data_IF_915260656870
#
_entry.id   IF_915260656870
#
_cell.length_a   1.000
_cell.length_b   1.000
_cell.length_c   1.000
_cell.angle_alpha   90.00
_cell.angle_beta   90.00
_cell.angle_gamma   90.00
#
_symmetry.space_group_name_H-M   'P 1'
#
loop_
_entity.id
_entity.type
_entity.pdbx_description
1 polymer ?
#
# COMPACT_ATOMS: atom_id res chain seq x y z
N UNK A 1 -2.86 15.78 34.98
CA UNK A 1 -3.04 16.78 33.64
C UNK A 1 -3.05 16.12 32.49
N UNK A 2 -4.24 15.72 31.65
CA UNK A 2 -3.48 14.97 30.52
C UNK A 2 -3.19 16.02 29.74
N UNK A 3 -1.33 15.95 29.26
CA UNK A 3 -1.45 17.05 27.72
C UNK A 3 -2.61 16.69 26.66
N UNK A 4 -3.06 17.89 26.31
CA UNK A 4 -3.58 18.43 25.23
C UNK A 4 -2.81 18.10 23.72
N UNK A 5 -3.30 16.26 23.37
CA UNK A 5 -2.65 15.89 22.03
C UNK A 5 -3.00 17.17 21.05
N UNK A 6 -1.64 17.93 20.37
CA UNK A 6 -2.08 18.64 19.47
C UNK A 6 -2.67 18.06 18.23
N UNK A 7 -3.82 18.78 17.72
CA UNK A 7 -4.62 18.12 16.74
C UNK A 7 -3.76 18.09 14.97
N UNK A 8 -3.65 16.94 14.96
CA UNK A 8 -2.80 16.73 13.27
C UNK A 8 -3.55 16.52 12.21
N UNK A 9 -3.42 16.37 11.51
CA UNK A 9 -4.20 16.43 10.07
C UNK A 9 -3.55 15.16 9.23
N UNK A 10 -4.60 14.67 8.54
CA UNK A 10 -4.28 13.41 7.55
C UNK A 10 -4.79 13.30 6.43
N UNK A 11 -4.21 12.93 5.55
CA UNK A 11 -4.86 13.17 4.20
C UNK A 11 -5.01 11.40 3.90
N UNK A 12 -6.01 11.08 3.57
CA UNK A 12 -6.71 9.60 2.83
C UNK A 12 -6.63 9.44 1.49
N UNK A 13 -5.85 9.06 1.06
CA UNK A 13 -6.41 9.25 -1.26
C UNK A 13 -7.19 7.49 -0.89
N UNK A 14 -7.60 7.60 -1.38
CA UNK A 14 -8.47 5.94 -1.79
C UNK A 14 -9.43 6.07 -2.91
N UNK A 15 -9.06 5.16 -4.28
CA UNK A 15 -9.85 5.12 -4.96
C UNK A 15 -8.88 4.33 -6.89
N UNK A 16 -9.79 3.59 -7.08
CA UNK A 16 -8.63 3.32 -8.63
C UNK A 16 -9.98 2.07 -8.64
N UNK A 17 -9.12 0.56 -9.11
CA UNK A 17 -9.66 -0.20 -9.76
C UNK A 17 -9.52 -1.43 -9.62
N UNK A 18 -10.38 -2.56 -9.91
CA UNK A 18 -10.07 -3.92 -9.53
C UNK A 18 -10.52 -4.24 -8.03
N UNK A 19 -10.53 -3.38 -7.06
CA UNK A 19 -10.64 -3.50 -5.52
C UNK A 19 -11.89 -3.30 -4.81
N UNK A 20 -12.36 -3.55 -4.09
CA UNK A 20 -13.39 -2.90 -3.20
C UNK A 20 -12.55 -1.72 -2.28
N UNK A 21 -12.23 -0.69 -2.95
CA UNK A 21 -12.26 0.76 -2.47
C UNK A 21 -12.68 1.19 -1.04
N UNK A 22 -14.38 0.88 -1.68
CA UNK A 22 -14.87 1.63 -0.42
C UNK A 22 -15.33 0.43 0.89
N UNK A 23 -14.64 -0.92 0.77
CA UNK A 23 -14.30 -1.22 1.86
C UNK A 23 -13.00 -1.07 2.61
N UNK A 24 -12.25 -0.92 1.79
CA UNK A 24 -10.76 -0.50 2.44
C UNK A 24 -10.75 0.89 3.30
N UNK A 25 -11.38 1.73 2.74
CA UNK A 25 -11.91 3.40 2.53
C UNK A 25 -12.31 3.35 4.46
N UNK A 26 -13.69 2.50 4.05
CA UNK A 26 -14.22 2.27 5.64
C UNK A 26 -13.33 1.59 6.41
N UNK A 27 -12.19 0.78 6.28
CA UNK A 27 -11.85 0.06 7.61
C UNK A 27 -11.18 1.02 7.97
N UNK A 28 -9.88 1.72 6.20
CA UNK A 28 -9.01 2.85 7.06
C UNK A 28 -9.48 3.70 7.94
N UNK A 29 -10.77 4.18 7.72
CA UNK A 29 -11.07 5.57 8.69
C UNK A 29 -11.61 4.79 9.66
N UNK A 30 -11.76 3.80 9.69
CA UNK A 30 -11.91 2.75 11.55
C UNK A 30 -10.77 2.55 12.14
N UNK A 31 -9.72 2.80 11.41
CA UNK A 31 -8.53 2.70 12.47
C UNK A 31 -8.21 4.61 12.15
N UNK A 32 -8.01 5.33 11.52
CA UNK A 32 -7.92 6.83 11.79
C UNK A 32 -8.91 7.11 12.69
N UNK A 33 -10.04 6.99 13.30
CA UNK A 33 -10.39 7.04 14.32
C UNK A 33 -10.26 6.88 15.57
N UNK A 34 -9.95 5.80 15.55
CA UNK A 34 -9.16 5.37 17.08
C UNK A 34 -8.30 6.47 17.39
N UNK A 35 -8.20 7.41 16.96
CA UNK A 35 -6.74 8.35 17.53
C UNK A 35 -7.92 9.79 16.78
N UNK A 36 -8.87 10.21 18.47
CA UNK A 36 -9.39 11.51 18.81
C UNK A 36 -8.36 12.82 17.77
N UNK A 37 -7.09 12.67 18.08
CA UNK A 37 -6.80 14.21 17.65
C UNK A 37 -6.41 13.99 15.95
N UNK A 38 -6.32 13.09 15.07
CA UNK A 38 -6.64 12.95 14.29
C UNK A 38 -7.84 13.79 13.63
N UNK A 39 -7.38 15.08 12.32
CA UNK A 39 -8.22 14.99 11.38
C UNK A 39 -7.95 14.66 10.28
N UNK A 40 -9.03 13.73 9.38
CA UNK A 40 -9.23 13.05 8.25
C UNK A 40 -9.36 14.36 6.98
N UNK A 41 -9.10 14.37 6.20
CA UNK A 41 -9.29 14.82 4.48
C UNK A 41 -9.98 13.20 4.19
N UNK A 42 -10.29 13.28 3.01
CA UNK A 42 -10.38 11.76 1.68
C UNK A 42 -10.38 12.72 0.57
N UNK A 43 -9.68 11.94 -0.18
CA UNK A 43 -9.50 12.26 -1.87
C UNK A 43 -9.34 10.73 -2.13
N UNK A 44 -10.00 10.77 -3.75
CA UNK A 44 -10.54 10.18 -4.34
C UNK A 44 -8.92 10.00 -5.28
N UNK A 45 -8.34 11.28 -6.14
CA UNK A 45 -7.30 11.01 -6.65
C UNK A 45 -6.62 11.77 -6.32
N UNK A 46 -4.95 11.79 -6.77
CA UNK A 46 -3.67 12.74 -6.32
C UNK A 46 -4.10 14.43 -6.98
N UNK A 47 -5.18 14.06 -7.31
CA UNK A 47 -5.73 16.10 -8.52
C UNK A 47 -5.07 17.39 -7.61
N UNK A 48 -5.74 16.94 -6.87
CA UNK A 48 -5.50 18.11 -5.19
C UNK A 48 -4.23 18.02 -4.21
N UNK A 49 -3.59 17.74 -5.06
CA UNK A 49 -2.14 17.69 -4.24
C UNK A 49 -1.44 18.75 -3.25
N UNK A 50 -2.00 19.89 -3.45
CA UNK A 50 -1.96 20.70 -2.42
C UNK A 50 -2.74 21.20 -0.88
N UNK A 51 -3.67 20.27 -1.73
CA UNK A 51 -4.80 19.81 -0.14
C UNK A 51 -4.05 18.46 0.81
N UNK A 52 -3.65 17.37 -0.68
CA UNK A 52 -3.15 16.32 0.26
C UNK A 52 -1.82 16.68 0.93
N UNK A 53 -0.90 17.25 0.49
CA UNK A 53 0.25 17.60 1.08
C UNK A 53 0.17 18.74 2.44
N UNK A 54 -1.16 19.07 2.00
CA UNK A 54 -1.31 20.43 3.24
C UNK A 54 -1.45 19.33 4.77
N UNK A 55 -1.45 17.73 4.96
CA UNK A 55 -1.49 17.55 5.93
C UNK A 55 -0.26 17.43 6.78
N UNK A 56 0.07 16.24 7.79
CA UNK A 56 0.93 16.06 7.90
C UNK A 56 1.23 14.67 7.80
N UNK A 57 0.24 13.63 7.47
CA UNK A 57 0.46 12.34 7.23
C UNK A 57 -0.35 11.97 5.99
N UNK A 58 0.00 11.19 5.53
CA UNK A 58 -0.90 10.47 4.38
C UNK A 58 -1.28 9.06 4.46
N UNK A 59 -1.99 8.46 3.94
CA UNK A 59 -2.65 7.02 3.64
C UNK A 59 -3.06 7.20 2.53
N UNK A 60 -2.36 6.14 1.55
CA UNK A 60 -2.76 5.54 0.86
C UNK A 60 -3.27 4.50 0.40
N UNK A 61 -4.38 4.01 -0.57
CA UNK A 61 -5.23 2.59 -0.68
C UNK A 61 -5.72 3.14 -2.20
N UNK A 62 -4.43 2.82 -3.27
CA UNK A 62 -5.20 3.18 -4.44
C UNK A 62 -4.85 2.08 -5.50
N UNK A 63 -5.08 2.18 -6.62
CA UNK A 63 -4.58 1.09 -7.61
C UNK A 63 -5.10 2.02 -9.12
N UNK A 64 -4.35 1.88 -10.00
CA UNK A 64 -4.31 2.61 -11.41
C UNK A 64 -4.72 3.99 -11.33
N UNK A 65 -4.56 4.84 -9.74
CA UNK A 65 -4.79 6.09 -9.13
C UNK A 65 -3.09 6.38 -8.45
N UNK A 66 -2.42 6.88 -9.75
CA UNK A 66 -1.09 7.80 -9.83
C UNK A 66 -0.98 9.13 -9.65
N UNK A 67 -0.20 9.67 -8.85
CA UNK A 67 0.07 11.67 -9.34
C UNK A 67 0.40 11.76 -10.81
N UNK A 68 -0.08 13.00 -11.24
CA UNK A 68 0.50 13.77 -12.50
C UNK A 68 2.03 13.63 -12.23
N UNK A 69 3.44 13.09 -13.27
CA UNK A 69 4.59 13.21 -12.80
C UNK A 69 4.83 14.66 -12.33
N UNK A 70 4.25 15.53 -13.11
CA UNK A 70 4.39 17.18 -12.99
C UNK A 70 3.88 17.49 -11.61
N UNK A 71 3.40 16.69 -10.21
CA UNK A 71 2.99 16.67 -9.13
C UNK A 71 3.76 15.85 -7.68
N UNK A 72 4.72 15.36 -8.31
CA UNK A 72 5.41 14.15 -8.16
C UNK A 72 6.68 15.41 -7.16
N UNK A 73 7.14 15.92 -7.63
CA UNK A 73 8.13 16.65 -6.80
C UNK A 73 7.38 17.46 -5.90
N UNK A 74 6.20 17.97 -5.13
CA UNK A 74 5.34 18.27 -4.63
C UNK A 74 5.31 16.85 -3.27
N UNK A 75 5.17 15.91 -3.67
CA UNK A 75 4.99 14.92 -2.84
C UNK A 75 6.39 14.29 -2.28
N UNK A 76 7.63 14.71 -3.29
CA UNK A 76 8.73 14.37 -2.58
C UNK A 76 8.97 15.37 -1.47
N UNK A 77 8.70 16.66 -1.87
CA UNK A 77 9.23 17.96 -0.89
C UNK A 77 8.28 17.58 0.18
N UNK A 78 7.21 17.41 0.53
CA UNK A 78 6.26 17.03 1.75
C UNK A 78 7.37 15.79 2.51
N UNK A 79 7.73 15.10 1.85
CA UNK A 79 8.26 13.88 2.34
C UNK A 79 9.41 14.19 2.92
N UNK A 80 10.64 14.77 2.36
CA UNK A 80 11.64 15.78 2.40
C UNK A 80 11.34 16.75 3.83
N UNK A 81 10.45 17.20 3.97
CA UNK A 81 10.09 18.34 4.86
C UNK A 81 9.72 17.43 6.46
N UNK A 82 9.15 15.83 6.23
CA UNK A 82 9.35 15.34 7.52
C UNK A 82 7.77 14.86 7.76
N UNK A 83 7.22 14.79 6.42
CA UNK A 83 6.09 13.97 6.05
C UNK A 83 5.81 12.83 6.33
N UNK A 84 4.83 11.99 6.77
CA UNK A 84 4.94 10.60 6.71
C UNK A 84 3.51 9.89 5.99
N UNK A 85 4.05 9.13 5.24
CA UNK A 85 3.25 8.55 4.20
C UNK A 85 3.05 6.88 4.37
N UNK A 86 1.88 6.29 4.73
CA UNK A 86 1.46 4.90 4.99
C UNK A 86 0.90 4.52 3.51
N UNK A 87 1.52 3.90 2.83
CA UNK A 87 1.05 3.56 1.26
C UNK A 87 0.85 1.92 1.33
N UNK A 88 -0.68 1.71 0.71
CA UNK A 88 -0.84 0.47 0.76
C UNK A 88 -1.27 -0.28 -0.44
N UNK A 89 -0.48 -1.82 -0.74
CA UNK A 89 -1.28 -2.39 -1.65
C UNK A 89 -1.49 -1.88 -2.81
N UNK A 90 -1.95 -1.71 -3.55
CA UNK A 90 -2.36 -1.53 -5.42
C UNK A 90 -1.56 0.45 -5.53
N UNK A 91 -1.35 0.58 -4.64
CA UNK A 91 -1.23 2.04 -4.32
C UNK A 91 0.38 2.03 -5.27
N UNK A 92 1.11 1.37 -5.51
CA UNK A 92 2.54 1.08 -6.47
C UNK A 92 1.93 -0.03 -7.81
N UNK A 93 0.49 0.55 -8.35
CA UNK A 93 0.58 -0.18 -9.17
C UNK A 93 -0.46 1.03 -10.41
N UNK A 94 0.21 1.07 -11.63
CA UNK A 94 -0.40 1.22 -12.46
C UNK A 94 0.16 0.24 -13.83
N UNK A 95 -1.67 0.03 -14.25
CA UNK A 95 -1.88 -1.62 -14.70
C UNK A 95 -2.45 -0.76 -16.17
N UNK A 96 -1.50 -1.62 -17.07
CA UNK A 96 -2.60 -1.53 -18.44
C UNK A 96 -2.80 -3.04 -19.11
N UNK A 97 -3.78 -3.37 -20.25
CA UNK A 97 -3.72 -4.88 -20.76
C UNK A 97 -2.90 -4.82 -22.43
N UNK A 98 -2.21 -5.53 -22.55
CA UNK A 98 -1.81 -5.62 -23.84
C UNK A 98 -2.39 -5.79 -24.76
N UNK A 99 -2.22 -6.27 -26.15
CA UNK A 99 -3.28 -6.71 -26.91
C UNK A 99 -3.25 -8.47 -27.02
N UNK A 100 -2.47 -9.16 -25.86
CA UNK A 100 -3.03 -10.59 -25.80
C UNK A 100 -3.69 -10.83 -24.58
N UNK A 101 -4.11 -9.64 -24.10
CA UNK A 101 -5.01 -9.01 -22.51
C UNK A 101 -4.60 -10.00 -21.76
N UNK A 102 -2.67 -9.27 -21.43
CA UNK A 102 -1.89 -9.33 -20.19
C UNK A 102 -1.54 -8.30 -19.62
N UNK A 103 -1.76 -8.12 -18.25
CA UNK A 103 -1.47 -6.68 -17.64
C UNK A 103 -0.11 -6.68 -17.56
N UNK A 104 0.37 -5.45 -17.49
CA UNK A 104 1.95 -4.91 -17.90
C UNK A 104 1.63 -3.53 -16.78
N UNK A 105 2.69 -3.14 -16.57
CA UNK A 105 2.64 -1.51 -15.85
C UNK A 105 3.67 -0.81 -17.34
N UNK A 106 2.95 0.22 -17.93
CA UNK A 106 3.12 1.25 -19.01
C UNK A 106 4.13 2.27 -17.71
N UNK A 107 5.19 2.80 -18.82
CA UNK A 107 6.23 3.80 -18.40
C UNK A 107 5.30 5.14 -18.23
N UNK A 108 6.01 6.21 -17.79
CA UNK A 108 5.08 8.06 -17.62
C UNK A 108 5.58 8.53 -16.11
N UNK A 109 5.60 7.13 -15.13
CA UNK A 109 5.28 7.53 -13.97
C UNK A 109 6.70 7.08 -12.79
N UNK A 110 7.53 7.16 -13.39
CA UNK A 110 9.08 6.28 -13.06
C UNK A 110 9.26 7.36 -11.53
N UNK A 111 9.18 8.31 -11.86
CA UNK A 111 9.47 9.37 -10.68
C UNK A 111 8.46 9.32 -9.50
N UNK A 112 7.22 8.78 -9.30
CA UNK A 112 6.48 8.17 -9.13
C UNK A 112 7.20 7.10 -7.99
N UNK A 113 6.90 6.12 -8.90
CA UNK A 113 7.67 4.81 -8.32
C UNK A 113 9.10 4.69 -7.80
N UNK A 114 9.87 5.45 -8.16
CA UNK A 114 11.17 5.41 -7.50
C UNK A 114 11.23 6.63 -6.50
N UNK A 115 10.31 7.43 -6.28
CA UNK A 115 10.18 7.95 -4.69
C UNK A 115 9.57 6.80 -3.92
N UNK A 116 8.27 6.14 -4.18
CA UNK A 116 7.92 5.08 -2.83
C UNK A 116 8.48 3.85 -2.79
N UNK A 117 9.38 3.65 -3.66
CA UNK A 117 10.42 2.49 -3.86
C UNK A 117 10.23 0.80 -4.50
N UNK A 118 9.28 1.33 -4.64
CA UNK A 118 8.56 -0.11 -5.88
C UNK A 118 7.53 0.36 -6.95
N UNK A 119 7.45 -1.01 -7.64
CA UNK A 119 6.62 -1.12 -8.81
C UNK A 119 6.23 -2.44 -8.62
N UNK A 120 4.96 -2.28 -8.63
CA UNK A 120 4.19 -3.97 -8.92
C UNK A 120 5.03 -4.01 -10.33
N UNK A 121 4.95 -5.82 -10.29
CA UNK A 121 5.19 -5.84 -11.81
C UNK A 121 3.95 -7.39 -12.40
N UNK A 122 3.74 -7.73 -11.09
CA UNK A 122 2.87 -9.52 -11.26
C UNK A 122 2.49 -9.45 -9.73
N UNK A 123 1.37 -10.62 -9.81
CA UNK A 123 1.13 -11.13 -9.40
C UNK A 123 0.78 -12.83 -9.08
N UNK A 124 1.11 -14.49 -8.59
CA UNK A 124 0.96 -15.59 -8.94
C UNK A 124 -0.81 -15.49 -8.86
N UNK A 125 -1.57 -16.26 -8.96
CA UNK A 125 -3.56 -16.72 -8.68
C UNK A 125 -3.09 -16.55 -6.86
N UNK A 126 -3.96 -15.95 -6.41
CA UNK A 126 -4.60 -16.02 -5.19
C UNK A 126 -4.58 -17.28 -4.42
N UNK A 127 -3.83 -17.34 -3.37
CA UNK A 127 -3.09 -18.56 -3.25
C UNK A 127 -2.77 -18.42 -1.45
N UNK A 128 -2.84 -19.48 -0.50
CA UNK A 128 -2.09 -19.06 0.69
C UNK A 128 -0.74 -18.86 0.75
N UNK A 129 -0.46 -18.00 1.49
CA UNK A 129 1.67 -17.79 1.78
C UNK A 129 1.86 -17.53 2.98
N UNK A 130 2.82 -17.60 3.41
CA UNK A 130 3.54 -17.00 4.45
C UNK A 130 4.37 -15.75 4.42
N UNK A 131 4.13 -15.10 5.39
CA UNK A 131 4.75 -13.81 5.86
C UNK A 131 6.26 -14.03 6.42
N UNK A 132 7.11 -13.54 6.45
CA UNK A 132 8.43 -13.59 7.39
C UNK A 132 8.43 -12.48 8.03
N UNK A 133 8.88 -12.72 9.05
CA UNK A 133 9.38 -11.46 10.05
C UNK A 133 10.86 -11.06 9.78
N UNK A 134 11.19 -9.96 9.04
CA UNK A 134 12.68 -9.55 9.13
C UNK A 134 13.56 -9.11 9.80
N UNK A 135 12.50 -7.75 10.48
CA UNK A 135 12.81 -6.92 11.33
C UNK A 135 12.24 -6.53 12.62
N UNK A 136 12.61 -7.12 13.68
CA UNK A 136 11.64 -6.90 15.07
C UNK A 136 12.05 -6.17 15.82
N UNK A 137 12.73 -5.09 15.66
CA UNK A 137 13.45 -3.81 16.70
C UNK A 137 12.28 -2.40 15.40
N UNK A 138 11.65 -3.01 14.17
CA UNK A 138 10.83 -1.81 14.40
C UNK A 138 9.83 -1.84 14.46
N UNK A 139 9.19 -0.45 15.18
CA UNK A 139 7.42 -0.26 15.91
C UNK A 139 6.36 -0.97 15.92
N UNK A 140 6.26 -0.90 14.24
CA UNK A 140 4.90 -1.81 13.58
C UNK A 140 5.48 -3.68 13.75
N UNK A 141 6.42 -3.67 13.08
CA UNK A 141 6.73 -5.38 13.54
C UNK A 141 7.09 -5.70 14.71
N UNK A 142 7.54 -4.77 15.84
CA UNK A 142 7.84 -5.33 16.70
C UNK A 142 6.88 -6.39 17.43
N UNK A 143 7.72 -7.23 17.87
CA UNK A 143 7.12 -8.87 18.41
C UNK A 143 6.17 -9.73 17.50
N UNK A 144 5.85 -9.37 16.55
CA UNK A 144 5.74 -10.33 15.47
C UNK A 144 6.43 -11.29 15.33
N UNK A 145 4.81 -12.48 14.98
CA UNK A 145 6.07 -13.71 14.25
C UNK A 145 5.36 -13.90 12.79
N UNK A 146 6.11 -14.73 12.34
CA UNK A 146 5.76 -15.56 11.08
C UNK A 146 4.32 -16.17 10.93
N UNK A 147 4.09 -15.55 9.89
CA UNK A 147 1.87 -15.92 9.71
C UNK A 147 1.62 -16.41 8.73
N UNK A 148 0.39 -17.21 8.44
CA UNK A 148 0.14 -17.45 7.51
C UNK A 148 -1.08 -16.26 6.97
N UNK A 149 -1.13 -16.18 5.40
CA UNK A 149 -2.35 -15.44 5.09
C UNK A 149 -3.48 -16.53 4.23
N UNK A 150 -3.96 -17.33 5.55
CA UNK A 150 -4.19 -18.57 5.24
C UNK A 150 -5.82 -18.26 3.96
N UNK A 151 -6.66 -16.90 3.90
CA UNK A 151 -7.54 -16.98 3.36
C UNK A 151 -6.96 -16.79 1.35
N UNK A 152 -5.73 -16.50 1.63
CA UNK A 152 -4.51 -15.56 0.55
C UNK A 152 -5.01 -14.17 0.15
N UNK A 153 -4.03 -13.90 -0.43
CA UNK A 153 -3.99 -12.14 -0.91
C UNK A 153 -2.92 -12.09 -2.02
N UNK A 154 -3.17 -11.24 -3.08
CA UNK A 154 -2.62 -10.48 -3.75
C UNK A 154 -0.84 -11.20 -3.01
N UNK A 155 0.21 -11.60 -3.37
CA UNK A 155 1.52 -11.77 -3.31
C UNK A 155 2.16 -10.99 -4.28
N UNK A 156 2.64 -9.44 -4.18
CA UNK A 156 3.16 -8.85 -5.08
C UNK A 156 4.62 -9.20 -4.99
N UNK A 157 4.38 -9.96 -6.64
CA UNK A 157 6.23 -9.38 -7.17
C UNK A 157 6.43 -7.97 -7.94
N UNK A 158 7.46 -7.19 -7.09
CA UNK A 158 7.29 -6.31 -7.24
C UNK A 158 9.55 -5.97 -7.93
N UNK A 159 9.33 -4.86 -8.64
CA UNK A 159 10.81 -4.47 -9.48
C UNK A 159 11.02 -3.29 -8.13
N UNK A 160 12.08 -3.77 -7.19
CA UNK A 160 12.81 -2.59 -6.22
C UNK A 160 13.78 -1.70 -6.71
N UNK A 161 13.08 -0.16 -6.75
CA UNK A 161 13.69 0.44 -6.84
C UNK A 161 14.53 1.51 -6.10
N UNK A 162 14.78 1.29 -5.00
CA UNK A 162 15.50 1.92 -4.58
C UNK A 162 15.79 1.23 -2.66
N UNK A 163 16.84 1.80 -2.12
CA UNK A 163 17.15 0.98 -0.90
C UNK A 163 16.51 1.16 -0.05
N UNK A 164 15.66 0.30 0.97
CA UNK A 164 14.44 0.21 1.50
C UNK A 164 14.69 -0.77 2.95
N UNK A 165 14.97 -0.66 3.90
CA UNK A 165 14.30 -1.56 5.38
C UNK A 165 13.38 -2.44 5.03
N UNK A 166 13.51 -3.62 4.77
CA UNK A 166 12.46 -4.75 4.61
C UNK A 166 12.47 -5.59 6.37
N UNK A 167 10.40 -5.11 6.20
CA UNK A 167 10.37 -5.27 7.92
C UNK A 167 10.00 -6.47 7.76
N UNK A 168 8.94 -7.29 6.91
CA UNK A 168 8.67 -8.58 6.46
C UNK A 168 8.45 -9.15 5.16
N UNK A 169 8.72 -9.70 4.28
CA UNK A 169 8.89 -10.44 3.17
C UNK A 169 7.89 -11.95 2.97
N UNK A 170 7.93 -11.95 1.70
CA UNK A 170 7.14 -13.68 1.07
C UNK A 170 8.38 -14.17 0.39
N UNK A 171 7.94 -15.49 -0.20
CA UNK A 171 9.05 -15.89 -1.23
C UNK A 171 7.57 -16.59 -2.34
N UNK A 172 8.43 -16.03 -3.72
CA UNK A 172 7.58 -16.00 -4.83
C UNK A 172 6.80 -17.35 -4.87
N UNK A 173 5.64 -18.01 -5.14
CA UNK A 173 4.98 -19.11 -5.16
C UNK A 173 4.66 -19.93 -6.31
N UNK A 174 5.00 -19.02 -7.72
CA UNK A 174 4.48 -19.56 -8.76
C UNK A 174 4.64 -18.42 -9.87
N UNK A 175 3.88 -18.90 -10.95
CA UNK A 175 4.03 -17.97 -11.98
C UNK A 175 2.75 -17.24 -11.93
N UNK A 176 3.26 -15.93 -12.66
CA UNK A 176 1.90 -15.14 -12.73
C UNK A 176 1.58 -14.84 -14.37
N UNK A 177 0.67 -15.85 -14.19
CA UNK A 177 0.29 -16.21 -16.15
C UNK A 177 -0.60 -15.25 -16.32
N UNK A 178 -1.03 -14.22 -16.31
CA UNK A 178 -1.97 -13.00 -16.45
C UNK A 178 -1.29 -12.18 -16.55
N UNK A 179 0.05 -12.11 -16.27
CA UNK A 179 0.89 -10.74 -16.86
C UNK A 179 1.42 -11.08 -18.15
N UNK A 180 2.48 -10.02 -18.15
CA UNK A 180 3.51 -10.04 -19.20
C UNK A 180 4.96 -10.51 -18.40
N UNK A 181 5.08 -9.33 -17.53
CA UNK A 181 6.31 -10.38 -16.19
C UNK A 181 5.78 -11.71 -15.86
N UNK A 182 5.82 -12.89 -16.23
CA UNK A 182 4.75 -13.40 -15.52
C UNK A 182 6.05 -15.09 -14.87
N UNK A 183 7.22 -15.08 -15.59
CA UNK A 183 8.45 -16.31 -14.88
C UNK A 183 9.18 -15.33 -13.26
N UNK A 184 9.13 -16.05 -12.37
CA UNK A 184 9.95 -15.33 -11.04
C UNK A 184 10.58 -16.25 -10.51
N UNK A 185 11.38 -16.23 -10.36
CA UNK A 185 12.49 -17.38 -9.58
C UNK A 185 11.48 -17.62 -8.00
N UNK A 186 11.66 -18.98 -8.48
CA UNK A 186 11.26 -19.64 -7.01
C UNK A 186 11.81 -19.73 -5.61
N UNK A 187 11.08 -18.81 -5.25
CA UNK A 187 11.77 -18.62 -3.60
C UNK A 187 12.17 -17.46 -3.54
N UNK A 188 12.60 -16.49 -4.57
CA UNK A 188 12.54 -15.04 -4.79
C UNK A 188 11.82 -14.25 -3.23
N UNK A 189 12.59 -13.83 -2.80
CA UNK A 189 12.01 -12.43 -1.90
C UNK A 189 10.95 -11.28 -2.29
N UNK A 190 10.22 -11.22 -1.35
CA UNK A 190 9.80 -9.78 -2.20
C UNK A 190 9.21 -9.40 -0.75
N UNK A 191 9.48 -7.96 -0.51
CA UNK A 191 9.14 -7.30 0.47
C UNK A 191 7.82 -7.41 0.88
N UNK A 192 7.03 -7.79 1.87
CA UNK A 192 5.63 -7.30 2.18
C UNK A 192 5.18 -6.13 3.22
N UNK A 193 6.59 -5.77 3.77
CA UNK A 193 6.10 -4.38 4.49
C UNK A 193 7.81 -4.13 4.35
N UNK A 194 8.02 -2.76 3.67
CA UNK A 194 9.04 -1.71 4.23
C UNK A 194 8.98 -0.93 4.50
N UNK A 195 10.04 0.10 5.05
CA UNK A 195 10.41 1.71 5.35
C UNK A 195 11.50 2.05 4.71
N UNK A 196 11.16 3.19 4.11
CA UNK A 196 11.96 4.05 3.13
C UNK A 196 12.38 5.54 3.66
N UNK A 197 13.20 5.79 3.44
CA UNK A 197 13.89 7.29 4.23
C UNK A 197 13.62 7.98 2.83
N UNK A 198 13.19 9.45 3.05
CA UNK A 198 12.98 10.51 1.86
C UNK A 198 13.05 11.67 3.23
N UNK A 199 14.68 12.54 2.88
CA UNK A 199 15.09 13.42 3.75
C UNK A 199 14.45 13.44 5.16
N UNK A 200 13.65 14.38 5.81
CA UNK A 200 13.15 13.95 7.33
C UNK A 200 12.44 13.27 7.34
N UNK A 201 11.30 12.54 6.16
CA UNK A 201 9.77 11.74 6.07
C UNK A 201 10.73 10.70 5.95
N UNK A 202 9.08 9.54 5.95
CA UNK A 202 9.56 8.13 5.84
C UNK A 202 8.46 7.74 5.22
N UNK A 203 8.03 6.80 4.32
CA UNK A 203 7.24 6.08 3.48
C UNK A 203 7.10 4.62 4.51
N UNK A 204 6.14 3.96 4.95
CA UNK A 204 6.17 2.79 5.31
C UNK A 204 5.13 2.08 3.97
N UNK A 205 5.16 1.30 2.94
CA UNK A 205 4.60 0.81 2.20
C UNK A 205 4.22 -1.00 2.56
N UNK A 206 2.96 -1.56 2.36
CA UNK A 206 2.40 -2.67 3.12
C UNK A 206 1.69 -3.04 1.89
N UNK A 207 2.45 -4.07 0.90
CA UNK A 207 1.82 -4.98 -0.14
C UNK A 207 0.21 -5.59 0.41
N UNK A 208 -0.02 -6.21 1.74
CA UNK A 208 -1.10 -6.75 1.74
C UNK A 208 -2.21 -5.92 1.78
N UNK A 209 -3.20 -6.48 1.78
CA UNK A 209 -4.45 -5.75 1.80
C UNK A 209 -5.34 -5.47 0.72
N UNK A 210 -5.32 -6.66 -0.05
CA UNK A 210 -6.03 -7.07 -1.46
C UNK A 210 -7.73 -7.37 -1.27
N UNK A 211 -8.51 -6.67 -1.65
CA UNK A 211 -10.07 -7.05 -1.26
C UNK A 211 -10.69 -6.63 -2.60
N UNK A 212 -11.45 -8.01 -3.09
CA UNK A 212 -12.51 -8.26 -4.24
C UNK A 212 -13.45 -8.08 -3.86
N UNK A 213 -14.75 -7.55 -4.10
CA UNK A 213 -15.93 -8.14 -4.40
C UNK A 213 -16.53 -8.46 -5.73
N UNK A 214 -17.90 -8.32 -5.59
CA UNK A 214 -18.42 -9.11 -7.15
C UNK A 214 -18.28 -8.05 -8.12
N UNK A 215 -18.61 -6.64 -7.92
CA UNK A 215 -18.07 -5.62 -8.92
C UNK A 215 -17.27 -4.87 -8.99
N UNK A 216 -16.21 -5.48 -8.59
CA UNK A 216 -14.85 -4.55 -8.22
C UNK A 216 -13.83 -4.33 -9.72
N UNK A 217 -14.82 -5.49 -10.75
CA UNK A 217 -13.60 -6.03 -12.05
C UNK A 217 -14.41 -5.07 -12.71
N UNK A 218 -15.61 -3.95 -12.91
CA UNK A 218 -15.91 -3.11 -13.71
C UNK A 218 -15.14 -2.66 -14.62
N UNK A 219 -14.56 -2.21 -15.40
CA UNK A 219 -15.71 -2.72 -16.95
C UNK A 219 -15.15 -3.56 -17.61
N UNK A 220 -14.02 -4.40 -16.96
CA UNK A 220 -13.91 -5.48 -17.55
C UNK A 220 -14.57 -6.96 -17.15
N UNK A 221 -15.66 -7.04 -15.92
CA UNK A 221 -16.42 -8.15 -16.04
C UNK A 221 -17.64 -7.60 -15.19
N UNK A 222 -18.69 -7.53 -15.64
CA UNK A 222 -20.14 -6.85 -15.37
C UNK A 222 -20.15 -7.62 -13.69
N UNK A 223 -19.83 -9.43 -13.12
CA UNK A 223 -19.63 -9.45 -12.13
C UNK A 223 -18.96 -10.80 -12.22
N UNK A 224 -18.29 -10.18 -10.91
CA UNK A 224 -16.68 -11.39 -10.43
C UNK A 224 -17.35 -12.48 -9.56
N UNK A 225 -17.10 -13.49 -9.91
CA UNK A 225 -18.21 -14.62 -9.03
C UNK A 225 -17.54 -14.93 -7.62
N UNK A 226 -16.26 -14.63 -7.50
CA UNK A 226 -15.67 -14.81 -6.25
C UNK A 226 -15.12 -14.07 -5.25
N UNK A 227 -15.58 -13.77 -4.45
CA UNK A 227 -15.49 -12.65 -3.06
C UNK A 227 -13.92 -13.09 -2.85
N UNK A 228 -12.93 -12.02 -2.65
CA UNK A 228 -11.42 -12.42 -1.81
C UNK A 228 -11.28 -11.42 -0.71
N UNK A 229 -11.25 -12.05 -0.07
CA UNK A 229 -11.34 -10.84 1.51
C UNK A 229 -10.08 -10.88 1.91
N UNK A 230 -9.19 -10.82 1.15
CA UNK A 230 -7.69 -10.95 1.34
C UNK A 230 -6.58 -10.83 2.89
N UNK A 231 -5.96 -9.97 3.15
CA UNK A 231 -5.59 -10.15 4.41
C UNK A 231 -6.20 -9.53 5.83
N UNK A 232 -7.38 -8.50 5.07
CA UNK A 232 -8.20 -7.88 6.18
C UNK A 232 -8.67 -8.19 7.28
N UNK A 233 -9.21 -9.53 7.42
CA UNK A 233 -9.98 -10.20 7.94
C UNK A 233 -8.80 -10.58 9.60
N UNK A 234 -7.64 -10.72 8.85
CA UNK A 234 -6.65 -11.66 9.76
C UNK A 234 -6.19 -10.27 11.11
N UNK A 235 -6.33 -10.96 12.23
CA UNK A 235 -5.94 -10.46 13.39
C UNK A 235 -4.73 -9.43 13.64
N UNK A 236 -3.61 -10.50 12.80
CA UNK A 236 -2.09 -9.94 12.87
C UNK A 236 -2.28 -8.39 11.50
N UNK A 237 -3.15 -8.43 10.79
CA UNK A 237 -3.08 -7.58 9.85
C UNK A 237 -3.87 -6.23 10.89
N UNK A 238 -4.93 -6.60 11.54
CA UNK A 238 -5.82 -5.32 12.21
C UNK A 238 -4.53 -5.13 13.13
N UNK A 239 -3.45 -5.88 13.56
CA UNK A 239 -2.59 -5.32 14.25
C UNK A 239 -1.53 -4.53 14.12
N UNK A 240 -0.71 -4.88 12.69
CA UNK A 240 -0.22 -4.12 11.82
C UNK A 240 -0.79 -2.85 11.95
N UNK A 241 -2.01 -2.69 11.23
CA UNK A 241 -2.63 -1.10 10.53
C UNK A 241 -2.67 -0.51 11.86
N UNK A 242 -3.08 -1.06 13.17
CA UNK A 242 -3.33 -0.15 14.56
C UNK A 242 -1.58 0.22 14.84
N UNK A 243 -0.55 -0.65 14.39
CA UNK A 243 0.72 0.15 14.54
C UNK A 243 1.36 0.91 13.87
N UNK A 244 0.99 1.20 12.22
CA UNK A 244 1.49 1.78 11.49
C UNK A 244 0.48 3.21 11.48
N UNK A 245 -0.80 3.14 11.90
CA UNK A 245 -1.53 4.29 12.19
C UNK A 245 -0.48 5.07 13.54
N UNK A 246 0.22 4.65 14.18
CA UNK A 246 0.75 5.10 15.54
C UNK A 246 1.83 5.54 15.21
N UNK A 247 2.68 4.48 14.28
CA UNK A 247 4.12 5.19 13.42
C UNK A 247 3.72 6.45 12.65
N UNK A 248 2.89 6.73 11.84
CA UNK A 248 2.55 7.65 11.26
C UNK A 248 2.25 9.15 11.67
N UNK A 249 2.23 8.85 12.81
CA UNK A 249 2.07 9.96 13.76
C UNK A 249 3.88 10.43 15.07
N UNK A 250 4.50 9.56 14.48
CA UNK A 250 5.65 9.73 15.56
C UNK A 250 6.37 10.53 14.43
N UNK A 251 7.13 11.05 14.79
CA UNK A 251 8.41 12.11 14.71
C UNK A 251 7.96 13.73 13.69
N UNK A 252 6.61 13.49 13.43
CA UNK A 252 5.77 14.93 13.29
C UNK A 252 5.94 15.72 14.02
N UNK A 253 7.03 16.95 13.37
CA UNK A 253 7.10 17.88 14.06
C UNK A 253 6.04 18.68 14.40
#
# INVERSE_FOLDING_TARGET
MSAHKTKRNVSLVTGGDYHDIDYARHRLLGFLLEHAHLRTRVFHTFDNMDGICASECLVTYTCNVVPDPSQVPKLRSFLENGGRWLALHGTNSWLAQNEQGRWYTPGGHEDYFNLLGSRFAAHPPIQPYRVYVTDTCHPVSRDCRDFMVEGGDELYYMHMLADVRVLMQAKASGAARGFVEREWDAGQSHPVLYEKQVGSGCILYFSLGHRRGHWDMEPLLDYYEREEPGAWELPVFSTLMRRSMTWLQEGVK
#
